data_IF_606392178787
#
_entry.id   IF_606392178787
#
_cell.length_a   1.000
_cell.length_b   1.000
_cell.length_c   1.000
_cell.angle_alpha   90.00
_cell.angle_beta   90.00
_cell.angle_gamma   90.00
#
_symmetry.space_group_name_H-M   'P 1'
#
loop_
_entity.id
_entity.type
_entity.pdbx_description
1 polymer ?
#
# COMPACT_ATOMS: atom_id res chain seq x y z
N UNK A 1 21.75 -29.83 1.08
CA UNK A 1 20.77 -28.43 0.25
C UNK A 1 20.60 -28.77 -1.72
N UNK A 2 19.50 -28.77 -1.90
CA UNK A 2 19.19 -29.12 -3.04
C UNK A 2 19.46 -27.73 -4.09
N UNK A 3 20.06 -27.66 -5.35
CA UNK A 3 20.19 -26.76 -6.03
C UNK A 3 18.71 -26.14 -6.88
N UNK A 4 17.93 -26.76 -6.82
CA UNK A 4 16.39 -26.45 -6.80
C UNK A 4 15.88 -25.35 -6.24
N UNK A 5 16.15 -26.13 -4.33
CA UNK A 5 15.43 -25.14 -3.49
C UNK A 5 16.44 -23.47 -3.03
N UNK A 6 17.37 -23.61 -3.73
CA UNK A 6 18.29 -22.22 -3.99
C UNK A 6 17.97 -21.66 -4.41
N UNK A 7 18.32 -22.14 -5.61
CA UNK A 7 17.00 -21.20 -6.86
C UNK A 7 15.92 -20.66 -6.83
N UNK A 8 15.03 -21.53 -5.94
CA UNK A 8 13.56 -21.19 -5.87
C UNK A 8 13.80 -20.18 -4.37
N UNK A 9 14.15 -19.77 -3.74
CA UNK A 9 14.96 -19.13 -2.81
C UNK A 9 15.25 -17.62 -3.04
N UNK A 10 15.94 -17.88 -3.72
CA UNK A 10 16.95 -16.54 -4.17
C UNK A 10 16.00 -15.77 -5.34
N UNK A 11 15.09 -16.43 -6.43
CA UNK A 11 14.17 -15.80 -6.82
C UNK A 11 13.02 -15.24 -6.56
N UNK A 12 12.77 -16.38 -4.85
CA UNK A 12 11.68 -15.51 -4.39
C UNK A 12 12.09 -14.25 -3.21
N UNK A 13 13.14 -14.37 -3.06
CA UNK A 13 13.71 -13.00 -2.06
C UNK A 13 13.94 -11.71 -3.13
N UNK A 14 14.57 -12.14 -4.57
CA UNK A 14 14.40 -10.96 -5.23
C UNK A 14 13.23 -10.39 -5.90
N UNK A 15 12.50 -11.28 -5.67
CA UNK A 15 10.67 -10.56 -6.20
C UNK A 15 9.90 -10.06 -5.35
N UNK A 16 10.33 -10.07 -3.84
CA UNK A 16 9.61 -9.42 -2.86
C UNK A 16 10.85 -8.11 -2.36
N UNK A 17 11.87 -8.46 -2.80
CA UNK A 17 12.79 -6.68 -2.27
C UNK A 17 12.86 -6.33 -2.97
N UNK A 18 12.62 -4.61 -2.52
CA UNK A 18 12.55 -3.56 -3.57
C UNK A 18 14.26 -3.27 -3.96
N UNK A 19 14.33 -3.14 -5.19
CA UNK A 19 15.46 -2.83 -5.78
C UNK A 19 15.69 -1.48 -5.55
N UNK A 20 17.31 -0.95 -5.24
CA UNK A 20 17.46 0.70 -5.14
C UNK A 20 16.67 1.64 -5.33
N UNK A 21 16.26 1.52 -6.96
CA UNK A 21 15.28 2.97 -7.38
C UNK A 21 13.95 2.78 -7.03
N UNK A 22 13.34 1.40 -6.63
CA UNK A 22 11.86 1.09 -5.89
C UNK A 22 12.10 1.95 -4.67
N UNK A 23 13.30 1.46 -4.22
CA UNK A 23 13.29 2.14 -2.71
C UNK A 23 13.24 3.63 -2.43
N UNK A 24 13.83 4.34 -3.29
CA UNK A 24 13.53 5.70 -3.85
C UNK A 24 12.26 6.19 -3.60
N UNK A 25 11.66 5.13 -4.82
CA UNK A 25 10.47 5.96 -5.57
C UNK A 25 9.41 5.85 -4.31
N UNK A 26 9.49 4.66 -3.59
CA UNK A 26 8.76 4.02 -2.24
C UNK A 26 9.36 5.31 -1.24
N UNK A 27 9.94 5.64 -0.73
CA UNK A 27 10.12 7.04 0.19
C UNK A 27 9.85 8.60 -0.36
N UNK A 28 9.65 8.23 -1.62
CA UNK A 28 8.89 9.53 -1.97
C UNK A 28 7.34 10.11 -2.32
N UNK A 29 6.96 8.70 -2.10
CA UNK A 29 5.69 8.25 -2.32
C UNK A 29 4.60 8.77 -0.99
N UNK A 30 5.34 8.22 0.05
CA UNK A 30 4.47 9.15 1.44
C UNK A 30 4.54 10.74 1.76
N UNK A 31 5.49 11.09 1.09
CA UNK A 31 5.30 12.98 1.14
C UNK A 31 4.75 13.22 -0.05
N UNK A 32 4.66 12.73 -0.86
CA UNK A 32 3.43 13.30 -1.81
C UNK A 32 2.35 12.87 -2.06
N UNK A 33 1.47 11.66 -1.00
CA UNK A 33 0.17 11.61 -0.73
C UNK A 33 0.05 12.41 0.68
N UNK A 34 1.21 12.86 1.59
CA UNK A 34 0.59 14.17 2.34
C UNK A 34 0.62 14.98 2.02
N UNK A 35 0.89 15.47 0.91
CA UNK A 35 0.85 16.83 -0.39
C UNK A 35 -0.53 16.89 -0.84
N UNK A 36 -1.13 15.69 -1.04
CA UNK A 36 -2.40 15.51 -2.16
C UNK A 36 -3.61 16.05 -1.51
N UNK A 37 -4.42 16.81 -2.13
CA UNK A 37 -5.92 17.21 -1.79
C UNK A 37 -6.40 15.70 -1.31
N UNK A 38 -6.63 14.89 -1.38
CA UNK A 38 -7.54 13.63 -0.62
C UNK A 38 -6.74 13.20 0.88
N UNK A 39 -5.57 13.41 0.49
CA UNK A 39 -5.07 13.28 2.05
C UNK A 39 -5.56 14.46 2.75
N UNK A 40 -5.69 15.56 2.94
CA UNK A 40 -5.68 16.82 3.34
C UNK A 40 -7.37 16.61 3.71
N UNK A 41 -8.57 16.46 3.11
CA UNK A 41 -9.64 15.83 3.42
C UNK A 41 -9.91 14.98 4.38
N UNK A 42 -9.11 14.01 4.35
CA UNK A 42 -9.13 12.99 4.85
C UNK A 42 -8.74 13.48 6.52
N UNK A 43 -7.29 14.00 6.53
CA UNK A 43 -7.15 14.82 7.84
C UNK A 43 -7.65 15.63 8.33
N UNK A 44 -7.92 16.03 7.63
CA UNK A 44 -9.54 16.89 8.38
C UNK A 44 -10.92 16.26 8.97
N UNK A 45 -10.86 15.11 8.43
CA UNK A 45 -12.38 14.46 8.83
C UNK A 45 -11.95 13.04 10.18
N UNK A 46 -10.99 12.56 9.81
CA UNK A 46 -10.53 11.36 10.43
C UNK A 46 -9.04 11.21 11.03
N UNK A 47 -8.84 10.51 12.11
CA UNK A 47 -7.76 10.50 12.62
C UNK A 47 -6.54 9.25 12.03
N UNK A 48 -6.05 10.21 11.62
CA UNK A 48 -4.69 9.32 10.69
C UNK A 48 -3.53 8.72 12.29
N UNK A 49 -3.72 7.24 11.92
CA UNK A 49 -2.93 6.81 12.57
C UNK A 49 -1.56 5.64 12.07
N UNK A 50 -1.45 5.31 11.04
CA UNK A 50 -0.36 5.11 10.03
C UNK A 50 -0.31 5.33 8.49
N UNK A 51 0.57 5.29 7.95
CA UNK A 51 0.63 5.54 6.84
C UNK A 51 2.08 4.66 6.24
N UNK A 52 1.39 3.64 5.03
CA UNK A 52 2.55 2.90 4.79
C UNK A 52 2.57 2.71 3.31
N UNK A 53 3.91 2.85 2.51
CA UNK A 53 4.14 2.97 1.57
C UNK A 53 3.95 0.89 1.08
N UNK A 54 3.91 0.67 0.17
CA UNK A 54 3.65 -0.95 -0.14
C UNK A 54 4.20 -1.31 -1.51
N UNK A 55 4.76 -2.39 -1.94
CA UNK A 55 4.92 -2.84 -3.14
C UNK A 55 4.18 -4.00 -3.64
N UNK A 56 3.51 -3.79 -3.86
CA UNK A 56 2.15 -5.50 -4.34
C UNK A 56 2.29 -5.89 -5.78
N UNK A 57 3.59 -6.38 -6.35
CA UNK A 57 3.93 -7.50 -7.82
C UNK A 57 3.05 -8.23 -7.99
N UNK A 58 2.01 -8.93 -7.30
CA UNK A 58 1.17 -9.71 -7.31
C UNK A 58 -0.20 -8.77 -8.45
N UNK A 59 -0.59 -7.40 -8.28
CA UNK A 59 -1.54 -6.40 -8.46
C UNK A 59 -1.25 -6.79 -10.15
N UNK A 60 0.23 -7.06 -10.85
CA UNK A 60 0.25 -6.88 -11.99
C UNK A 60 0.58 -5.08 -12.77
N UNK A 61 1.23 -5.29 -13.96
CA UNK A 61 1.62 -4.11 -14.61
C UNK A 61 2.64 -3.66 -14.22
N UNK A 62 2.65 -2.19 -15.29
CA UNK A 62 4.64 -2.08 -15.50
C UNK A 62 4.20 -0.81 -13.98
N UNK A 63 5.32 -0.29 -14.00
CA UNK A 63 5.73 1.08 -12.89
C UNK A 63 4.59 2.22 -13.48
N UNK A 64 4.06 3.02 -12.37
CA UNK A 64 3.88 2.86 -10.60
C UNK A 64 3.03 1.44 -10.12
N UNK A 65 1.99 0.94 -11.30
CA UNK A 65 0.74 0.63 -10.84
C UNK A 65 1.07 -0.90 -9.53
N UNK A 66 2.14 -1.20 -9.69
CA UNK A 66 2.44 -2.40 -8.57
C UNK A 66 2.50 -1.25 -6.96
N UNK A 67 2.86 0.09 -6.90
CA UNK A 67 2.80 0.67 -5.68
C UNK A 67 2.05 1.26 -5.32
N UNK A 68 1.57 1.20 -4.13
CA UNK A 68 0.81 1.89 -3.42
C UNK A 68 0.72 2.19 -1.73
N UNK A 69 -0.17 3.50 -1.44
CA UNK A 69 -0.30 4.06 -0.34
C UNK A 69 -1.32 3.95 0.67
N UNK A 70 -0.94 3.00 1.71
CA UNK A 70 -2.51 3.06 2.55
C UNK A 70 -1.86 3.64 3.41
N UNK A 71 -2.43 4.50 3.68
CA UNK A 71 -3.40 5.55 4.56
C UNK A 71 -4.63 5.35 5.70
N UNK A 72 -4.01 5.05 7.10
CA UNK A 72 -4.95 3.97 8.21
C UNK A 72 -5.39 5.16 9.03
N UNK A 73 -6.53 5.27 9.36
CA UNK A 73 -7.16 5.82 10.32
C UNK A 73 -7.87 4.94 11.02
N UNK A 74 -8.62 5.55 12.46
CA UNK A 74 -9.35 5.00 13.37
C UNK A 74 -10.30 4.33 12.71
N UNK A 75 -11.15 4.71 11.52
CA UNK A 75 -12.19 3.92 10.75
C UNK A 75 -12.26 2.91 10.04
N UNK A 76 -11.12 3.88 9.16
CA UNK A 76 -10.94 2.53 7.88
C UNK A 76 -9.17 3.03 7.08
N UNK A 77 -8.78 2.10 5.90
CA UNK A 77 -7.79 2.45 5.16
C UNK A 77 -8.40 2.94 3.87
N UNK A 78 -7.35 4.20 3.56
CA UNK A 78 -7.36 4.64 2.48
C UNK A 78 -6.41 4.45 1.26
N UNK A 79 -6.26 3.94 -0.08
CA UNK A 79 -4.78 3.61 -0.71
C UNK A 79 -5.40 4.28 -1.44
N UNK A 80 -3.94 5.30 -1.52
CA UNK A 80 -3.14 5.86 -2.75
C UNK A 80 -2.24 5.53 -3.87
N UNK A 81 -2.79 5.86 -5.13
CA UNK A 81 -1.89 5.44 -6.40
C UNK A 81 -1.33 6.80 -6.79
N UNK A 82 -0.72 6.13 -7.78
CA UNK A 82 0.18 7.38 -8.82
C UNK A 82 -0.86 7.75 -10.08
N UNK A 83 -1.12 9.40 -9.68
CA UNK A 83 -2.55 9.50 -10.98
C UNK A 83 -1.50 9.22 -12.56
N UNK A 84 -1.01 9.74 -12.40
CA UNK A 84 0.24 9.40 -13.70
C UNK A 84 1.37 8.24 -14.01
N UNK A 85 1.80 8.28 -14.80
CA UNK A 85 2.80 7.52 -15.43
C UNK A 85 4.21 7.83 -14.44
N UNK A 86 4.14 9.37 -14.49
CA UNK A 86 5.59 9.99 -13.71
C UNK A 86 5.19 10.21 -12.16
N UNK A 87 4.20 9.61 -12.21
CA UNK A 87 3.79 9.39 -10.43
C UNK A 87 4.00 11.09 -9.94
N UNK A 88 3.57 12.12 -10.44
CA UNK A 88 3.68 13.47 -10.19
C UNK A 88 2.78 13.73 -8.88
N UNK A 89 1.59 13.11 -8.63
CA UNK A 89 0.41 13.24 -7.74
C UNK A 89 -0.32 11.79 -7.59
N UNK A 90 -0.42 11.92 -5.95
CA UNK A 90 -1.05 10.40 -5.75
C UNK A 90 -2.18 10.76 -5.28
N UNK A 91 -3.31 9.72 -5.81
CA UNK A 91 -4.86 9.98 -5.59
C UNK A 91 -5.54 9.12 -4.80
N UNK A 92 -6.44 9.32 -4.42
CA UNK A 92 -6.86 8.03 -3.49
C UNK A 92 -8.07 7.49 -4.67
N UNK A 93 -7.63 6.20 -4.80
CA UNK A 93 -8.50 5.45 -5.45
C UNK A 93 -9.34 4.66 -5.02
N UNK A 94 -9.44 3.86 -3.74
CA UNK A 94 -10.01 2.92 -3.53
C UNK A 94 -9.85 3.07 -1.91
N UNK A 95 -10.84 2.58 -0.80
CA UNK A 95 -10.98 2.45 0.79
C UNK A 95 -12.10 1.05 1.16
N UNK A 96 -11.33 0.70 2.35
CA UNK A 96 -11.72 -0.68 2.73
C UNK A 96 -11.61 -0.46 4.27
N UNK A 97 -13.03 -1.09 4.55
CA UNK A 97 -13.22 -0.48 5.74
C UNK A 97 -12.15 -1.09 7.08
N UNK A 98 -12.24 -0.75 8.51
CA UNK A 98 -11.42 -1.15 9.39
C UNK A 98 -12.06 -2.44 10.40
N UNK A 99 -13.25 -2.96 9.37
CA UNK A 99 -13.74 -4.34 10.68
C UNK A 99 -12.71 -5.70 10.95
N UNK A 100 -11.92 -5.20 11.54
CA UNK A 100 -11.64 -6.11 12.35
C UNK A 100 -11.31 -5.41 13.77
N UNK A 101 -12.33 -4.95 13.47
CA UNK A 101 -12.73 -4.58 15.64
C UNK A 101 -12.68 -5.68 16.31
N UNK A 102 -12.36 -6.44 17.41
CA UNK A 102 -12.39 -7.38 18.15
C UNK A 102 -13.81 -7.84 18.38
N UNK A 103 -14.54 -7.54 17.41
CA UNK A 103 -15.71 -7.90 17.40
C UNK A 103 -16.16 -9.66 17.68
N UNK A 104 -16.70 -10.24 18.42
CA UNK A 104 -16.42 -12.02 18.54
C UNK A 104 -17.29 -11.88 17.07
N UNK A 105 -16.39 -13.40 16.23
CA UNK A 105 -17.14 -13.67 15.38
C UNK A 105 -18.76 -13.98 15.44
N UNK A 106 -19.42 -13.30 14.88
CA UNK A 106 -20.73 -13.33 14.68
C UNK A 106 -21.44 -14.36 13.68
N UNK A 107 -21.31 -15.42 14.81
CA UNK A 107 -21.70 -17.05 14.25
C UNK A 107 -22.97 -16.92 12.79
N UNK A 108 -23.24 -17.45 11.80
CA UNK A 108 -24.71 -16.95 11.37
C UNK A 108 -25.78 -17.63 11.76
N UNK A 109 -25.85 -18.15 13.14
CA UNK A 109 -26.86 -18.72 13.76
C UNK A 109 -26.94 -18.01 15.51
N UNK A 110 -26.57 -16.83 15.57
CA UNK A 110 -27.36 -15.93 17.16
C UNK A 110 -28.42 -15.99 16.71
#
# INVERSE_FOLDING_TARGET
MNLFVLGNWLLIEQWYTPSSEEKIILSEMIPKTVESEDYKKIDEDENIVAIEASMDRSRGGVFPYYFGVSVRTDKQTFIFSCSSKRCETMENGEWTYYRYTDEKPRLPFG
#
